data_IF_403582374529
#
_entry.id   IF_403582374529
#
_cell.length_a   1.000
_cell.length_b   1.000
_cell.length_c   1.000
_cell.angle_alpha   90.00
_cell.angle_beta   90.00
_cell.angle_gamma   90.00
#
_symmetry.space_group_name_H-M   'P 1'
#
loop_
_entity.id
_entity.type
_entity.pdbx_description
1 polymer ?
#
# COMPACT_ATOMS: atom_id res chain seq x y z
N UNK A 1 5.99 2.79 -22.00
CA UNK A 1 4.91 3.26 -20.91
C UNK A 1 4.58 4.29 -21.71
N UNK A 2 3.13 4.99 -20.98
CA UNK A 2 2.88 6.25 -21.40
C UNK A 2 3.48 7.41 -20.37
N UNK A 3 4.02 7.96 -20.88
CA UNK A 3 4.49 9.40 -19.91
C UNK A 3 3.28 10.57 -19.25
N UNK A 4 2.26 10.55 -19.79
CA UNK A 4 1.07 11.38 -18.64
C UNK A 4 0.83 10.28 -17.92
N UNK A 5 0.75 8.94 -18.14
CA UNK A 5 0.41 8.04 -17.12
C UNK A 5 1.40 7.99 -15.66
N UNK A 6 2.55 7.77 -16.26
CA UNK A 6 3.78 7.77 -15.04
C UNK A 6 3.56 9.00 -14.21
N UNK A 7 3.22 10.05 -14.53
CA UNK A 7 3.62 11.23 -14.15
C UNK A 7 2.16 11.34 -12.87
N UNK A 8 0.90 10.53 -13.49
CA UNK A 8 -0.38 10.12 -12.66
C UNK A 8 0.20 9.19 -11.11
N UNK A 9 0.95 8.59 -11.97
CA UNK A 9 1.62 7.27 -10.38
C UNK A 9 1.99 8.21 -9.51
N UNK A 10 3.15 8.90 -9.83
CA UNK A 10 4.00 9.61 -9.22
C UNK A 10 3.07 10.70 -8.66
N UNK A 11 2.33 11.32 -9.19
CA UNK A 11 1.18 12.47 -8.48
C UNK A 11 0.54 11.72 -7.09
N UNK A 12 -0.15 10.36 -7.29
CA UNK A 12 -0.57 9.23 -6.18
C UNK A 12 -0.08 9.14 -5.58
N UNK A 13 1.44 8.53 -5.65
CA UNK A 13 2.26 8.28 -4.73
C UNK A 13 2.75 9.67 -3.66
N UNK A 14 3.06 10.99 -4.53
CA UNK A 14 3.24 11.83 -3.44
C UNK A 14 2.20 12.75 -2.89
N UNK A 15 0.89 12.27 -3.09
CA UNK A 15 0.02 12.73 -2.20
C UNK A 15 -0.18 11.63 -1.38
N UNK A 16 -0.26 10.23 -1.66
CA UNK A 16 -0.70 9.21 -0.60
C UNK A 16 0.79 9.42 0.74
N UNK A 17 2.28 10.08 0.42
CA UNK A 17 3.28 10.24 1.20
C UNK A 17 2.65 11.21 2.13
N UNK A 18 2.25 12.54 1.28
CA UNK A 18 2.10 13.85 2.29
C UNK A 18 0.59 13.50 2.76
N UNK A 19 -0.64 12.47 2.57
CA UNK A 19 -1.05 12.08 3.39
C UNK A 19 -1.01 11.59 4.21
N UNK A 20 -0.10 10.57 4.15
CA UNK A 20 0.38 9.34 5.89
C UNK A 20 1.52 10.18 6.45
N UNK A 21 2.09 11.52 6.07
CA UNK A 21 2.83 12.35 6.84
C UNK A 21 2.02 13.15 7.53
N UNK A 22 0.79 13.53 7.13
CA UNK A 22 -0.03 14.63 7.81
C UNK A 22 -0.87 13.97 9.19
N UNK A 23 -1.27 12.73 8.66
CA UNK A 23 -2.19 11.98 9.46
C UNK A 23 -1.13 11.33 10.68
N UNK A 24 -0.31 10.97 10.30
CA UNK A 24 1.07 10.53 11.29
C UNK A 24 0.96 11.64 12.22
N UNK A 25 1.03 12.92 11.91
CA UNK A 25 1.99 13.85 12.79
C UNK A 25 0.53 14.64 13.82
N UNK A 26 -0.78 14.15 13.04
CA UNK A 26 -1.45 14.80 14.03
C UNK A 26 -2.71 13.70 14.70
N UNK A 27 -2.79 12.63 14.37
CA UNK A 27 -2.73 11.17 15.39
C UNK A 27 -2.34 10.33 15.44
N UNK A 28 -1.18 10.14 15.25
CA UNK A 28 -0.31 9.36 15.06
C UNK A 28 -1.02 7.65 13.96
N UNK A 29 -1.98 8.05 13.83
CA UNK A 29 -2.69 7.38 12.16
C UNK A 29 -2.23 6.75 11.07
N UNK A 30 -1.86 5.74 10.40
CA UNK A 30 -1.97 5.57 8.77
C UNK A 30 -2.49 5.84 8.24
N UNK A 31 -2.55 5.60 6.87
CA UNK A 31 -3.68 5.78 5.86
C UNK A 31 -3.79 4.30 5.98
N UNK A 32 -5.55 4.18 5.90
CA UNK A 32 -5.60 2.64 5.50
C UNK A 32 -5.33 2.29 4.07
N UNK A 33 -5.50 1.18 3.92
CA UNK A 33 -5.30 0.58 2.60
C UNK A 33 -5.78 0.74 1.46
N UNK A 34 -5.65 1.66 0.64
CA UNK A 34 -6.06 1.93 -0.79
C UNK A 34 -5.62 1.81 -2.31
N UNK A 35 -6.72 1.35 -3.23
CA UNK A 35 -6.02 1.41 -4.30
C UNK A 35 -6.73 1.99 -4.93
N UNK A 36 -6.04 2.72 -6.14
CA UNK A 36 -6.25 4.06 -7.04
C UNK A 36 -6.72 2.64 -8.54
N UNK A 37 -7.56 3.28 -9.10
CA UNK A 37 -7.81 2.58 -10.57
C UNK A 37 -7.34 3.62 -11.51
N UNK A 38 -6.83 3.41 -12.43
CA UNK A 38 -6.56 4.11 -13.80
C UNK A 38 -6.51 2.93 -14.67
N UNK A 39 -6.82 3.69 -15.72
CA UNK A 39 -7.55 3.21 -17.29
C UNK A 39 -6.15 4.00 -18.00
N UNK A 40 -5.48 3.53 -19.25
CA UNK A 40 -4.55 4.10 -20.11
C UNK A 40 -4.64 4.43 -20.88
N UNK A 41 -6.30 4.09 -21.24
CA UNK A 41 -6.54 4.14 -22.99
C UNK A 41 -7.92 5.48 -22.71
N UNK A 42 -7.93 5.94 -21.46
CA UNK A 42 -9.07 7.19 -21.10
C UNK A 42 -8.34 8.62 -21.14
N UNK A 43 -8.47 9.76 -21.66
CA UNK A 43 -8.66 11.29 -21.45
C UNK A 43 -8.10 11.43 -20.22
N UNK A 44 -8.94 11.06 -19.32
CA UNK A 44 -8.59 10.99 -18.02
C UNK A 44 -8.54 9.71 -17.30
N UNK A 45 -7.65 9.38 -17.17
CA UNK A 45 -6.77 8.18 -16.76
C UNK A 45 -7.37 7.28 -15.44
N UNK A 46 -7.08 8.54 -14.49
CA UNK A 46 -7.67 8.29 -12.89
C UNK A 46 -9.12 8.15 -13.00
N UNK A 47 -9.64 7.19 -12.63
CA UNK A 47 -11.18 6.69 -12.48
C UNK A 47 -11.37 6.94 -10.79
N UNK A 48 -10.74 6.01 -9.89
CA UNK A 48 -11.75 6.09 -8.54
C UNK A 48 -10.10 5.46 -8.07
N UNK A 49 -10.89 5.82 -6.39
CA UNK A 49 -9.81 5.10 -5.42
C UNK A 49 -10.92 4.14 -4.84
N UNK A 50 -10.35 2.51 -4.26
CA UNK A 50 -11.19 2.38 -3.29
C UNK A 50 -10.54 2.30 -1.40
N UNK A 51 -10.78 2.23 -0.30
CA UNK A 51 -10.12 2.70 0.88
C UNK A 51 -10.46 1.10 1.35
N UNK A 52 -10.07 0.24 2.54
CA UNK A 52 -10.37 -0.57 3.23
C UNK A 52 -11.80 0.01 4.14
N UNK A 53 -13.07 -0.82 4.53
CA UNK A 53 -13.89 -0.31 5.55
C UNK A 53 -12.59 -0.60 7.04
N UNK A 54 -13.09 0.18 8.24
CA UNK A 54 -12.65 -0.49 9.39
C UNK A 54 -12.89 -2.12 9.25
N UNK A 55 -12.04 -2.68 10.26
CA UNK A 55 -11.87 -4.00 9.91
C UNK A 55 -11.38 -4.67 11.62
N UNK A 56 -11.61 -5.62 12.15
CA UNK A 56 -10.45 -6.08 13.12
C UNK A 56 -9.57 -7.09 12.50
N UNK A 57 -8.59 -7.15 13.72
CA UNK A 57 -7.54 -8.04 13.28
C UNK A 57 -7.75 -9.73 12.84
N UNK A 58 -6.78 -10.04 12.24
CA UNK A 58 -7.09 -11.61 11.70
C UNK A 58 -7.92 -11.58 10.14
N UNK A 59 -9.05 -12.81 10.39
CA UNK A 59 -9.71 -12.81 9.51
C UNK A 59 -10.69 -11.69 8.69
N UNK A 60 -11.19 -10.86 9.72
CA UNK A 60 -11.82 -9.52 8.82
C UNK A 60 -10.87 -8.61 7.91
N UNK A 61 -9.27 -8.26 8.54
CA UNK A 61 -8.67 -8.09 8.16
C UNK A 61 -8.27 -8.29 6.53
N UNK A 62 -8.02 -9.36 6.57
CA UNK A 62 -7.80 -10.38 5.53
C UNK A 62 -9.02 -10.07 4.26
N UNK A 63 -10.15 -9.96 4.79
CA UNK A 63 -11.30 -10.59 4.21
C UNK A 63 -11.11 -8.67 3.24
N UNK A 64 -11.61 -7.63 4.37
CA UNK A 64 -11.62 -6.33 4.22
C UNK A 64 -10.41 -5.75 2.73
N UNK A 65 -9.07 -6.62 3.22
CA UNK A 65 -8.01 -6.50 2.45
C UNK A 65 -7.81 -7.36 0.81
N UNK A 66 -8.73 -8.26 0.87
CA UNK A 66 -8.80 -8.94 -0.36
C UNK A 66 -10.06 -8.18 -0.93
N UNK A 67 -10.82 -7.69 -0.56
CA UNK A 67 -12.15 -7.19 -1.54
C UNK A 67 -11.48 -5.99 -2.19
N UNK A 68 -10.72 -5.13 -2.13
CA UNK A 68 -9.84 -4.25 -2.50
C UNK A 68 -9.64 -4.55 -4.19
N UNK A 69 -9.33 -5.94 -4.29
CA UNK A 69 -9.41 -6.77 -5.76
C UNK A 69 -10.37 -6.43 -6.35
N UNK A 70 -11.64 -6.49 -5.91
CA UNK A 70 -12.88 -6.88 -6.55
C UNK A 70 -13.48 -5.51 -7.62
N UNK A 71 -13.58 -4.47 -7.41
CA UNK A 71 -13.73 -3.08 -8.09
C UNK A 71 -12.70 -3.07 -9.14
N UNK A 72 -11.50 -3.21 -8.98
CA UNK A 72 -10.52 -3.03 -10.22
C UNK A 72 -11.15 -4.17 -10.89
N UNK A 73 -10.90 -5.11 -10.64
CA UNK A 73 -11.59 -6.57 -11.63
C UNK A 73 -12.76 -6.20 -12.08
N UNK A 74 -13.91 -5.77 -11.71
CA UNK A 74 -15.02 -5.85 -11.99
C UNK A 74 -15.32 -4.65 -13.25
N UNK A 75 -14.15 -3.14 -13.44
CA UNK A 75 -13.96 -2.33 -13.87
C UNK A 75 -12.87 -2.92 -14.91
N UNK A 76 -12.47 -3.94 -15.13
CA UNK A 76 -11.26 -3.81 -16.25
C UNK A 76 -9.87 -2.92 -15.83
N UNK A 77 -9.97 -2.33 -14.56
CA UNK A 77 -8.57 -1.34 -14.55
C UNK A 77 -7.22 -1.55 -15.29
N UNK A 78 -6.51 -0.96 -15.71
CA UNK A 78 -5.44 -1.09 -16.84
C UNK A 78 -4.05 -1.19 -15.86
N UNK A 79 -4.05 -0.28 -14.65
CA UNK A 79 -3.16 0.35 -13.90
C UNK A 79 -4.07 0.35 -12.43
N UNK A 80 -3.02 -0.35 -11.62
CA UNK A 80 -3.29 0.22 -10.09
C UNK A 80 -2.16 0.38 -9.45
N UNK A 81 -2.51 1.41 -8.23
CA UNK A 81 -1.78 2.27 -7.68
C UNK A 81 -2.04 1.26 -5.86
N UNK A 82 -1.55 0.96 -5.61
CA UNK A 82 -1.94 0.13 -3.81
C UNK A 82 -0.95 0.67 -3.32
N UNK A 83 -1.54 1.15 -1.95
CA UNK A 83 -0.66 2.34 -1.11
C UNK A 83 -1.14 1.63 0.56
N UNK A 84 -0.09 1.17 1.34
CA UNK A 84 -0.76 0.67 2.56
C UNK A 84 0.45 1.09 3.16
N UNK A 85 0.42 1.22 4.65
CA UNK A 85 1.59 0.74 6.01
C UNK A 85 1.50 -0.55 6.48
N UNK A 86 2.89 -0.59 6.54
CA UNK A 86 3.10 -2.38 5.73
C UNK A 86 3.12 -2.90 7.61
N UNK A 87 3.66 -2.47 8.26
CA UNK A 87 3.97 -3.00 9.74
C UNK A 87 2.30 -2.73 10.21
N UNK A 88 1.63 -1.82 10.21
CA UNK A 88 0.15 -1.81 10.30
C UNK A 88 -0.71 -2.79 9.71
N UNK A 89 -0.33 -3.30 8.57
CA UNK A 89 -1.07 -4.26 7.65
C UNK A 89 -0.42 -5.69 8.68
N UNK A 90 0.94 -6.02 8.30
CA UNK A 90 1.16 -7.05 9.28
C UNK A 90 0.66 -7.22 10.75
N UNK A 91 -0.05 -6.09 11.56
CA UNK A 91 -0.32 -6.18 12.51
C UNK A 91 -1.98 -6.47 12.48
N UNK A 92 -2.12 -5.74 11.25
CA UNK A 92 -3.95 -6.04 10.90
C UNK A 92 -4.35 -7.91 10.66
N UNK A 93 -3.11 -8.47 9.69
CA UNK A 93 -3.42 -9.76 9.66
C UNK A 93 -2.95 -10.81 10.17
N UNK A 94 -2.71 -10.38 11.55
CA UNK A 94 -1.84 -11.42 12.98
C UNK A 94 -0.94 -11.73 12.36
N UNK A 95 -0.16 -11.57 11.91
CA UNK A 95 1.24 -12.47 11.39
C UNK A 95 2.25 -12.29 12.17
N UNK A 96 3.13 -13.78 12.40
CA UNK A 96 3.44 -14.73 13.75
C UNK A 96 4.54 -12.90 14.26
N UNK A 97 5.38 -12.66 12.91
CA UNK A 97 6.46 -11.98 13.67
C UNK A 97 5.83 -10.61 14.31
N UNK A 98 4.85 -10.26 14.30
CA UNK A 98 4.56 -8.79 14.02
C UNK A 98 4.37 -8.63 15.55
N UNK A 99 4.00 -9.57 16.27
CA UNK A 99 4.09 -9.36 18.04
C UNK A 99 5.57 -9.34 19.04
N UNK A 100 6.68 -9.26 18.01
CA UNK A 100 7.73 -9.15 18.16
C UNK A 100 8.22 -8.14 17.63
N UNK A 101 7.41 -6.86 17.01
CA UNK A 101 7.99 -5.69 16.88
C UNK A 101 9.21 -5.62 15.45
N UNK A 102 9.26 -6.70 15.09
CA UNK A 102 10.17 -7.21 14.06
C UNK A 102 9.88 -6.25 12.47
N UNK A 103 8.84 -6.09 12.06
CA UNK A 103 8.03 -4.93 11.03
C UNK A 103 8.78 -3.84 10.89
N UNK A 104 9.71 -3.40 9.74
CA UNK A 104 9.77 -1.84 9.73
C UNK A 104 8.67 -1.22 9.35
N UNK A 105 8.84 -0.24 9.64
CA UNK A 105 7.69 0.95 9.53
C UNK A 105 8.24 1.35 8.15
N UNK A 106 6.73 1.71 7.27
CA UNK A 106 6.90 2.29 6.16
C UNK A 106 5.85 2.24 5.59
N UNK A 107 5.54 3.21 4.08
CA UNK A 107 4.20 3.41 3.46
C UNK A 107 4.76 2.60 2.26
N UNK A 108 4.47 1.66 1.66
CA UNK A 108 4.32 0.59 0.79
C UNK A 108 3.32 1.19 -0.50
N UNK A 109 4.38 1.53 -1.65
CA UNK A 109 3.60 1.83 -2.68
C UNK A 109 3.44 0.95 -4.00
N UNK A 110 2.41 0.02 -4.19
CA UNK A 110 2.85 -0.85 -5.25
C UNK A 110 2.33 -0.08 -6.94
N UNK A 111 2.64 -0.24 -7.46
CA UNK A 111 2.27 0.36 -9.11
C UNK A 111 2.21 -1.31 -10.02
N UNK A 112 1.29 -1.24 -10.57
CA UNK A 112 1.20 -2.43 -11.31
C UNK A 112 0.00 -2.40 -12.57
N UNK A 113 0.84 -2.93 -13.53
CA UNK A 113 -0.45 -3.02 -14.78
C UNK A 113 -0.28 -4.53 -14.83
N UNK A 114 -0.43 -5.23 -15.87
CA UNK A 114 -1.02 -6.42 -16.24
C UNK A 114 0.07 -7.16 -16.53
N UNK A 115 1.44 -6.64 -16.86
CA UNK A 115 2.50 -7.21 -17.51
C UNK A 115 3.67 -7.06 -16.35
N UNK A 116 3.49 -6.03 -15.53
CA UNK A 116 4.55 -5.86 -14.79
C UNK A 116 4.19 -4.80 -13.35
N UNK A 117 5.20 -5.09 -11.87
CA UNK A 117 4.82 -4.08 -10.39
C UNK A 117 6.31 -3.65 -10.38
N UNK A 118 5.99 -2.61 -9.65
CA UNK A 118 7.04 -1.91 -9.03
C UNK A 118 6.66 -1.47 -7.80
N UNK A 119 7.45 -2.14 -6.48
CA UNK A 119 7.33 -1.45 -4.91
C UNK A 119 7.94 -0.96 -4.74
N UNK A 120 7.54 0.49 -4.39
CA UNK A 120 8.74 1.35 -3.91
C UNK A 120 7.84 1.32 -2.09
N UNK A 121 9.46 1.53 -1.55
CA UNK A 121 9.38 1.49 0.04
C UNK A 121 9.73 3.09 0.22
N UNK A 122 8.88 3.64 1.12
CA UNK A 122 9.03 4.78 1.89
C UNK A 122 9.33 4.43 3.30
N UNK A 123 10.46 4.25 3.71
CA UNK A 123 10.79 4.21 5.32
C UNK A 123 10.76 5.11 5.98
N UNK A 124 9.99 4.65 7.22
CA UNK A 124 9.41 5.71 8.14
C UNK A 124 10.33 5.02 9.48
N UNK A 125 10.49 6.40 10.58
CA UNK A 125 11.34 6.57 11.47
C UNK A 125 10.68 7.30 12.23
N UNK A 126 9.80 6.90 13.73
CA UNK A 126 9.54 8.04 14.87
C UNK A 126 10.97 8.18 15.87
N UNK A 127 11.43 9.09 15.57
CA UNK A 127 11.96 10.14 16.49
C UNK A 127 11.09 10.31 17.68
N UNK A 128 11.41 9.86 18.91
CA UNK A 128 11.20 10.73 19.83
C UNK A 128 12.21 11.89 20.42
N UNK A 129 11.49 13.27 20.91
CA UNK A 129 12.33 14.21 21.32
C UNK A 129 12.47 14.10 23.03
N UNK A 130 13.32 13.29 23.38
CA UNK A 130 13.41 13.56 25.02
C UNK A 130 13.81 14.75 25.19
N UNK A 131 13.40 16.03 25.87
CA UNK A 131 13.46 17.01 26.02
C UNK A 131 14.14 16.63 27.53
N UNK A 132 15.43 16.71 28.09
CA UNK A 132 15.87 16.75 29.26
C UNK A 132 15.42 17.76 30.33
N UNK A 133 14.07 18.06 30.48
CA UNK A 133 13.84 18.80 31.34
C UNK A 133 13.30 17.81 32.47
N UNK A 134 12.88 18.65 33.55
CA UNK A 134 12.89 17.87 35.33
C UNK A 134 11.43 18.32 35.04
N UNK A 135 10.16 18.70 34.17
CA UNK A 135 8.97 18.35 34.26
C UNK A 135 9.09 17.14 32.98
N UNK A 136 7.62 16.55 33.30
CA UNK A 136 7.65 15.12 32.57
C UNK A 136 6.53 15.82 31.55
N UNK A 137 7.03 17.08 30.27
CA UNK A 137 6.32 17.05 29.47
C UNK A 137 6.37 16.08 28.22
N UNK A 138 5.31 15.59 27.85
CA UNK A 138 4.58 14.73 26.72
C UNK A 138 5.61 14.39 25.87
N UNK A 139 6.55 13.04 25.64
CA UNK A 139 7.74 13.00 24.80
C UNK A 139 6.74 13.59 23.43
N UNK A 140 7.73 13.86 22.77
CA UNK A 140 7.16 14.35 20.85
C UNK A 140 7.69 13.34 20.41
N UNK A 141 6.51 13.02 19.53
CA UNK A 141 6.58 12.10 18.63
C UNK A 141 6.64 12.41 17.02
N UNK A 142 7.71 12.29 16.49
CA UNK A 142 8.06 12.97 15.05
C UNK A 142 8.06 11.96 14.44
N UNK A 143 7.71 11.53 12.88
CA UNK A 143 7.71 10.85 11.89
C UNK A 143 8.81 11.65 10.92
N UNK A 144 9.90 10.71 10.39
CA UNK A 144 10.83 11.23 9.84
C UNK A 144 11.22 9.56 8.28
N UNK A 145 10.96 10.56 7.35
CA UNK A 145 11.15 9.87 6.01
C UNK A 145 12.09 9.61 5.98
N UNK A 146 12.52 7.87 5.06
CA UNK A 146 13.83 7.61 5.01
C UNK A 146 13.78 8.11 2.79
N UNK A 147 14.70 7.89 2.73
CA UNK A 147 15.37 7.33 1.54
C UNK A 147 14.10 6.22 0.12
N UNK A 148 13.40 7.05 -0.33
CA UNK A 148 12.96 5.99 -1.15
C UNK A 148 13.55 5.08 -2.02
N UNK A 149 13.03 3.33 -1.38
CA UNK A 149 13.50 1.93 -2.37
C UNK A 149 12.96 2.25 -3.18
N UNK A 150 13.62 1.14 -4.55
CA UNK A 150 12.90 0.75 -5.52
C UNK A 150 12.91 -1.05 -5.63
N UNK A 151 11.84 -1.64 -5.88
CA UNK A 151 12.04 -2.89 -6.03
C UNK A 151 11.39 -3.42 -7.02
N UNK A 152 11.86 -3.93 -8.43
CA UNK A 152 11.32 -3.49 -9.25
C UNK A 152 10.98 -4.86 -9.73
N UNK A 153 9.84 -5.81 -10.09
CA UNK A 153 9.71 -7.12 -10.03
C UNK A 153 8.99 -7.38 -11.50
N UNK A 154 9.63 -8.33 -11.99
CA UNK A 154 8.52 -9.01 -13.17
C UNK A 154 8.01 -9.56 -12.89
N UNK A 155 6.34 -9.59 -13.38
CA UNK A 155 5.68 -10.40 -13.26
C UNK A 155 6.00 -12.03 -13.20
N UNK A 156 6.36 -13.55 -12.50
CA UNK A 156 6.32 -14.21 -12.91
C UNK A 156 5.32 -15.04 -13.75
N UNK A 157 5.44 -15.52 -15.30
CA UNK A 157 4.23 -15.62 -16.06
C UNK A 157 3.48 -16.83 -15.40
N UNK A 158 2.33 -16.58 -15.50
CA UNK A 158 0.88 -17.40 -15.07
C UNK A 158 1.53 -18.80 -15.13
N UNK A 159 1.52 -20.03 -14.14
CA UNK A 159 1.60 -21.11 -14.52
C UNK A 159 0.64 -21.81 -15.48
N UNK A 160 0.51 -21.79 -16.70
CA UNK A 160 -0.21 -22.50 -17.38
C UNK A 160 -1.49 -23.07 -16.63
N UNK A 161 -3.21 -22.19 -16.61
CA UNK A 161 -3.74 -23.28 -16.78
C UNK A 161 -3.89 -24.56 -17.87
N UNK A 162 -3.10 -25.59 -17.74
CA UNK A 162 -3.05 -26.69 -18.56
C UNK A 162 -4.54 -27.09 -18.22
N UNK A 163 -5.22 -26.81 -19.57
CA UNK A 163 -6.38 -27.75 -19.79
C UNK A 163 -6.35 -29.00 -18.94
N UNK A 164 -7.50 -29.65 -18.45
CA UNK A 164 -7.99 -30.49 -17.35
C UNK A 164 -8.26 -31.40 -19.24
N UNK A 165 -7.48 -32.66 -19.52
CA UNK A 165 -7.50 -33.46 -20.30
C UNK A 165 -9.20 -33.97 -19.89
N UNK A 166 -10.28 -33.76 -21.07
CA UNK A 166 -11.66 -34.68 -20.53
C UNK A 166 -11.32 -36.12 -20.45
N UNK A 167 -11.84 -36.46 -19.30
CA UNK A 167 -11.79 -37.97 -19.45
C UNK A 167 -12.99 -38.69 -19.63
N UNK A 168 -12.89 -38.99 -21.18
CA UNK A 168 -13.62 -39.98 -21.63
C UNK A 168 -13.52 -41.29 -21.17
N UNK A 169 -14.86 -42.14 -20.75
CA UNK A 169 -15.24 -43.80 -20.80
C UNK A 169 -14.99 -43.47 -19.63
#
# INVERSE_FOLDING_TARGET
MDPALNGLVDAVEAGAVELADEMLRRSGAVCPPTVHLLFKHLPQPYIASVTTRPFRRGSDAAAAVAALGLLPSVVHATRLVVVWEYSDLCAALDLPDWREGRYPLGLVVLDTDLAEHVVRWHPLRMRTDATSDPIPVTASIWPEWGEVVRHPTRATARPDCAAHPARSS
#
